data_IF_788034708648
#
_entry.id   IF_788034708648
#
_cell.length_a   1.000
_cell.length_b   1.000
_cell.length_c   1.000
_cell.angle_alpha   90.00
_cell.angle_beta   90.00
_cell.angle_gamma   90.00
#
_symmetry.space_group_name_H-M   'P 1'
#
loop_
_entity.id
_entity.type
_entity.pdbx_description
1 polymer ?
#
# COMPACT_ATOMS: atom_id res chain seq x y z
N UNK A 1 17.23 4.18 -22.38
CA UNK A 1 18.56 4.57 -21.77
C UNK A 1 18.54 3.06 -20.70
N UNK A 2 19.83 2.79 -19.85
CA UNK A 2 20.16 2.20 -19.00
C UNK A 2 19.85 2.28 -17.85
N UNK A 3 18.93 1.74 -17.16
CA UNK A 3 18.55 2.34 -15.63
C UNK A 3 20.22 2.68 -14.79
N UNK A 4 20.74 3.68 -14.32
CA UNK A 4 22.42 3.47 -13.40
C UNK A 4 21.76 3.11 -12.11
N UNK A 5 23.14 2.73 -11.43
CA UNK A 5 23.32 2.30 -10.35
C UNK A 5 22.65 2.73 -9.39
N UNK A 6 23.17 4.61 -9.51
CA UNK A 6 22.71 5.08 -8.45
C UNK A 6 20.94 5.51 -8.36
N UNK A 7 20.36 5.43 -9.80
CA UNK A 7 18.75 5.23 -9.95
C UNK A 7 18.25 4.20 -8.74
N UNK A 8 18.31 3.31 -9.18
CA UNK A 8 18.28 2.17 -8.49
C UNK A 8 18.32 2.12 -6.98
N UNK A 9 19.33 2.35 -6.86
CA UNK A 9 19.66 2.75 -5.51
C UNK A 9 18.93 3.54 -4.84
N UNK A 10 18.46 4.94 -5.26
CA UNK A 10 17.42 6.06 -4.85
C UNK A 10 16.03 5.14 -4.80
N UNK A 11 16.14 4.90 -5.91
CA UNK A 11 14.38 3.92 -6.07
C UNK A 11 14.52 2.59 -4.88
N UNK A 12 15.27 2.29 -4.59
CA UNK A 12 15.35 0.86 -3.45
C UNK A 12 15.06 1.65 -2.19
N UNK A 13 15.87 2.83 -2.22
CA UNK A 13 15.84 3.71 -0.82
C UNK A 13 14.09 4.10 -0.81
N UNK A 14 13.67 4.48 -1.30
CA UNK A 14 12.45 5.26 -1.12
C UNK A 14 11.62 3.76 -1.16
N UNK A 15 11.35 2.82 -1.92
CA UNK A 15 10.86 1.40 -1.44
C UNK A 15 10.62 1.16 0.33
N UNK A 16 11.84 0.84 0.45
CA UNK A 16 11.85 0.43 2.12
C UNK A 16 11.54 1.61 2.98
N UNK A 17 11.95 3.17 2.68
CA UNK A 17 10.62 3.88 3.09
C UNK A 17 9.55 3.81 3.58
N UNK A 18 8.87 4.25 1.78
CA UNK A 18 7.35 4.05 1.86
C UNK A 18 6.89 2.55 2.86
N UNK A 19 7.48 1.46 2.87
CA UNK A 19 7.26 -0.16 3.60
C UNK A 19 7.07 0.17 5.01
N UNK A 20 8.15 0.65 5.51
CA UNK A 20 8.47 1.05 6.77
C UNK A 20 7.57 1.95 7.24
N UNK A 21 6.90 3.00 6.44
CA UNK A 21 5.72 4.35 6.95
C UNK A 21 4.42 3.47 7.09
N UNK A 22 4.52 2.72 5.74
CA UNK A 22 3.31 2.19 5.46
C UNK A 22 2.96 1.30 7.08
N UNK A 23 3.82 0.93 7.42
CA UNK A 23 3.62 -0.50 8.28
C UNK A 23 3.36 0.35 9.73
N UNK A 24 4.27 1.35 9.96
CA UNK A 24 3.85 2.30 11.08
C UNK A 24 2.56 2.73 10.97
N UNK A 25 1.96 3.06 9.79
CA UNK A 25 0.24 3.83 10.03
C UNK A 25 -0.54 2.59 10.09
N UNK A 26 -0.13 1.65 9.44
CA UNK A 26 -0.73 0.63 9.88
C UNK A 26 -1.08 -0.09 11.46
N UNK A 27 -0.02 0.06 11.86
CA UNK A 27 -0.37 -0.82 13.70
C UNK A 27 -0.25 0.48 14.21
N UNK A 28 -0.31 1.79 14.00
CA UNK A 28 -0.78 2.95 14.74
C UNK A 28 -2.57 3.11 14.49
N UNK A 29 -2.88 2.31 13.30
CA UNK A 29 -4.53 2.61 12.78
C UNK A 29 -5.07 3.72 11.96
N UNK A 30 -3.62 4.22 11.90
CA UNK A 30 -4.04 5.69 10.34
C UNK A 30 -3.90 5.18 9.28
N UNK A 31 -5.00 4.44 9.34
CA UNK A 31 -5.64 4.11 7.99
C UNK A 31 -5.90 4.54 6.40
N UNK A 32 -5.91 6.01 6.47
CA UNK A 32 -5.81 6.87 5.20
C UNK A 32 -4.70 7.09 5.02
N UNK A 33 -3.32 7.62 6.36
CA UNK A 33 -2.27 7.58 5.52
C UNK A 33 -1.48 6.33 4.89
N UNK A 34 -1.96 5.63 5.63
CA UNK A 34 -1.41 4.00 5.40
C UNK A 34 -2.57 3.67 3.86
N UNK A 35 -3.08 4.08 3.33
CA UNK A 35 -3.61 4.01 2.27
C UNK A 35 -3.07 4.86 1.25
N UNK A 36 -3.05 6.20 1.47
CA UNK A 36 -1.63 7.17 0.31
C UNK A 36 -0.68 6.42 0.20
N UNK A 37 -0.42 5.54 1.75
CA UNK A 37 1.54 5.04 1.28
C UNK A 37 1.40 3.74 0.23
N UNK A 38 0.10 2.95 0.06
CA UNK A 38 -0.56 1.59 -0.40
C UNK A 38 -0.75 2.11 -1.64
N UNK A 39 -0.89 3.27 -2.13
CA UNK A 39 -0.93 3.74 -3.42
C UNK A 39 0.36 4.09 -4.01
N UNK A 40 1.64 4.51 -3.39
CA UNK A 40 2.90 4.99 -3.52
C UNK A 40 3.38 3.50 -3.79
N UNK A 41 3.03 3.09 -2.59
CA UNK A 41 4.21 1.65 -2.71
C UNK A 41 3.58 0.97 -4.01
N UNK A 42 2.54 0.60 -4.51
CA UNK A 42 2.36 0.28 -5.80
C UNK A 42 2.96 0.82 -6.98
N UNK A 43 2.78 2.00 -7.17
CA UNK A 43 3.46 2.57 -8.14
C UNK A 43 4.78 2.16 -8.20
N UNK A 44 6.05 2.32 -7.26
CA UNK A 44 7.26 2.00 -6.73
C UNK A 44 7.01 0.36 -7.93
N UNK A 45 6.37 -0.38 -6.94
CA UNK A 45 6.43 -2.00 -7.06
C UNK A 45 6.09 -2.58 -8.83
N UNK A 46 5.41 -1.36 -9.45
CA UNK A 46 4.60 -1.15 -11.18
C UNK A 46 6.28 -1.01 -12.22
N UNK A 47 7.14 0.09 -11.16
CA UNK A 47 8.31 0.84 -11.82
C UNK A 47 9.21 -0.13 -12.74
N UNK A 48 9.23 0.69 -13.66
CA UNK A 48 11.00 0.36 -14.57
C UNK A 48 11.94 -0.64 -13.54
N UNK A 49 12.36 0.25 -12.90
CA UNK A 49 13.54 0.20 -11.82
C UNK A 49 13.52 -0.67 -11.37
N UNK A 50 12.09 -0.93 -10.58
CA UNK A 50 11.98 -2.29 -9.80
C UNK A 50 12.04 -3.46 -10.49
N UNK A 51 11.03 -3.13 -11.97
CA UNK A 51 11.16 -4.46 -12.56
C UNK A 51 12.18 -4.94 -13.31
N UNK A 52 13.37 -4.16 -13.39
CA UNK A 52 14.72 -4.98 -13.51
C UNK A 52 15.88 -5.52 -12.78
N UNK A 53 15.13 -5.07 -11.51
CA UNK A 53 16.14 -5.80 -10.58
C UNK A 53 16.53 -7.39 -11.09
N UNK A 54 17.54 -7.69 -10.49
CA UNK A 54 17.88 -9.27 -11.12
C UNK A 54 17.26 -10.50 -10.05
N UNK A 55 17.24 -11.50 -9.83
CA UNK A 55 16.63 -12.21 -9.64
C UNK A 55 16.92 -12.06 -7.89
N UNK A 56 18.02 -12.13 -8.20
CA UNK A 56 18.90 -12.42 -6.60
C UNK A 56 18.56 -10.77 -5.88
N UNK A 57 18.53 -9.85 -6.44
CA UNK A 57 18.38 -8.41 -5.98
C UNK A 57 17.05 -8.26 -5.32
N UNK A 58 15.38 -9.04 -6.21
CA UNK A 58 14.50 -8.84 -5.99
C UNK A 58 14.18 -9.86 -4.60
N UNK A 59 14.78 -11.25 -4.64
CA UNK A 59 14.78 -11.72 -3.04
C UNK A 59 15.45 -11.57 -2.26
N UNK A 60 16.36 -10.56 -2.35
CA UNK A 60 17.26 -9.60 -1.39
C UNK A 60 16.16 -9.01 -0.52
N UNK A 61 15.41 -8.21 -1.87
CA UNK A 61 14.42 -6.98 -1.26
C UNK A 61 13.13 -7.50 -0.44
N UNK A 62 12.83 -8.54 -1.07
CA UNK A 62 11.56 -9.26 -1.12
C UNK A 62 10.19 -9.09 -1.38
N UNK A 63 10.84 -8.62 -2.78
CA UNK A 63 9.50 -7.92 -3.60
C UNK A 63 8.69 -8.56 -3.74
N UNK A 64 8.22 -10.13 -4.18
CA UNK A 64 7.48 -10.71 -4.25
C UNK A 64 6.91 -10.64 -2.92
N UNK A 65 7.07 -10.57 -1.46
CA UNK A 65 6.26 -10.93 -0.31
C UNK A 65 5.67 -9.45 -0.16
N UNK A 66 6.39 -8.22 -0.38
CA UNK A 66 6.15 -7.16 -0.62
C UNK A 66 4.60 -6.90 -1.42
N UNK A 67 4.50 -7.69 -2.73
CA UNK A 67 3.66 -7.36 -2.85
C UNK A 67 2.58 -8.45 -2.90
N UNK A 68 2.68 -9.62 -2.44
CA UNK A 68 1.47 -10.30 -1.52
C UNK A 68 1.07 -9.69 -0.02
N UNK A 69 2.03 -9.01 0.28
CA UNK A 69 1.29 -8.70 1.28
C UNK A 69 0.36 -7.31 1.13
N UNK A 70 0.83 -6.21 -0.30
CA UNK A 70 0.12 -5.27 -0.63
C UNK A 70 -0.75 -5.59 -0.99
N UNK A 71 -1.27 -6.90 -1.53
CA UNK A 71 -2.56 -7.33 -2.25
C UNK A 71 -3.64 -8.01 -0.88
N UNK A 72 -3.45 -8.28 -0.21
CA UNK A 72 -3.69 -8.22 1.13
C UNK A 72 -4.47 -7.36 1.81
N UNK A 73 -4.05 -6.52 1.61
CA UNK A 73 -3.76 -5.38 2.55
C UNK A 73 -4.76 -4.57 1.62
N UNK A 74 -4.81 -4.47 0.06
CA UNK A 74 -6.28 -3.60 -0.34
C UNK A 74 -7.46 -4.56 -0.16
N UNK A 75 -7.28 -6.10 0.17
CA UNK A 75 -8.76 -6.36 -0.01
C UNK A 75 -9.39 -6.18 1.83
N UNK A 76 -8.27 -6.36 2.74
CA UNK A 76 -8.91 -6.01 4.06
C UNK A 76 -9.31 -3.99 3.97
N UNK A 77 -8.63 -3.29 3.52
CA UNK A 77 -9.29 -2.22 3.36
C UNK A 77 -10.34 -2.36 2.77
N UNK A 78 -10.91 -2.96 1.47
CA UNK A 78 -11.80 -3.03 0.99
C UNK A 78 -13.39 -3.78 1.94
N UNK A 79 -12.72 -4.34 2.82
CA UNK A 79 -13.58 -4.67 3.92
C UNK A 79 -13.94 -4.16 5.03
N UNK A 80 -13.08 -3.12 5.26
CA UNK A 80 -13.10 -2.06 5.98
C UNK A 80 -13.83 -0.69 5.41
N UNK A 81 -13.89 -0.35 4.34
CA UNK A 81 -14.45 0.48 4.13
C UNK A 81 -16.01 0.02 3.82
N UNK A 82 -16.67 -1.50 3.32
CA UNK A 82 -17.51 -1.92 2.91
C UNK A 82 -18.46 -1.51 4.62
N UNK A 83 -17.47 -2.21 5.47
CA UNK A 83 -18.28 -2.13 6.77
C UNK A 83 -18.68 -0.86 7.42
N UNK A 84 -17.64 0.50 7.23
CA UNK A 84 -18.05 1.82 7.08
C UNK A 84 -18.71 2.22 6.36
N UNK A 85 -19.17 2.04 5.49
CA UNK A 85 -20.72 2.11 4.68
C UNK A 85 -21.92 1.60 5.21
N UNK A 86 -21.94 0.44 5.47
CA UNK A 86 -22.40 -0.36 5.84
C UNK A 86 -23.54 0.63 7.35
N UNK A 87 -22.76 1.01 8.32
CA UNK A 87 -22.88 1.98 9.12
C UNK A 87 -23.69 3.18 8.78
N UNK A 88 -23.01 3.62 8.11
CA UNK A 88 -23.19 4.98 7.64
C UNK A 88 -24.85 4.90 7.02
N UNK A 89 -24.62 4.25 6.40
CA UNK A 89 -26.51 3.58 5.58
C UNK A 89 -26.99 3.56 7.21
N UNK A 90 -26.58 2.67 7.66
CA UNK A 90 -27.84 2.36 8.79
C UNK A 90 -28.36 3.48 9.85
N UNK A 91 -27.20 4.46 10.11
CA UNK A 91 -27.67 5.94 10.36
C UNK A 91 -28.23 7.07 9.33
N UNK A 92 -28.17 6.97 8.54
CA UNK A 92 -28.87 7.59 7.82
C UNK A 92 -30.66 7.26 7.80
N UNK A 93 -30.70 5.68 7.82
CA UNK A 93 -32.29 5.48 7.93
C UNK A 93 -32.42 5.35 8.78
N UNK A 94 -32.01 5.52 9.76
CA UNK A 94 -32.58 5.55 11.67
C UNK A 94 -32.69 7.28 11.74
N UNK A 95 -32.43 8.32 10.87
CA UNK A 95 -32.74 9.43 10.93
C UNK A 95 -33.66 10.01 10.06
N UNK A 96 -33.91 8.58 9.12
CA UNK A 96 -34.91 9.12 7.77
C UNK A 96 -36.10 8.65 8.74
N UNK A 97 -36.27 7.78 9.66
CA UNK A 97 -37.79 6.64 10.48
C UNK A 97 -38.05 7.74 11.26
N UNK A 98 -37.75 9.01 11.73
CA UNK A 98 -38.13 9.66 12.72
C UNK A 98 -38.06 11.36 12.26
N UNK A 99 -38.18 11.46 10.67
CA UNK A 99 -38.09 12.89 10.34
C UNK A 99 -39.18 12.78 9.40
#
# INVERSE_FOLDING_TARGET
>A
MAVTQEEKQAEVKKLKKVVHEMGDNLTNNNFEEAFQLANELKTILEGDIIQELSLKEANELHIEDIKKTLNRYWYNNRQMRMFAGGLRKNGTTLVDLVN
#
